data_IF_323738804248
#
_entry.id   IF_323738804248
#
_cell.length_a   1.000
_cell.length_b   1.000
_cell.length_c   1.000
_cell.angle_alpha   90.00
_cell.angle_beta   90.00
_cell.angle_gamma   90.00
#
_symmetry.space_group_name_H-M   'P 1'
#
loop_
_entity.id
_entity.type
_entity.pdbx_description
1 polymer ?
#
# COMPACT_ATOMS: atom_id res chain seq x y z
N UNK A 1 6.42 -1.95 -36.09
CA UNK A 1 7.20 -2.09 -35.07
C UNK A 1 7.59 -1.10 -34.06
N UNK A 2 7.50 -1.34 -32.79
CA UNK A 2 8.16 -0.27 -31.94
C UNK A 2 6.88 1.12 -31.18
N UNK A 3 5.95 0.79 -30.78
CA UNK A 3 5.38 1.32 -30.00
C UNK A 3 6.10 1.72 -28.41
N UNK A 4 6.11 2.79 -27.81
CA UNK A 4 6.97 2.72 -26.55
C UNK A 4 6.47 1.44 -25.14
N UNK A 5 7.18 1.33 -24.77
CA UNK A 5 6.82 0.26 -23.75
C UNK A 5 5.39 0.90 -22.47
N UNK A 6 5.75 2.33 -22.26
CA UNK A 6 4.74 3.03 -21.64
C UNK A 6 3.42 3.07 -22.32
N UNK A 7 3.44 3.36 -24.18
CA UNK A 7 2.24 3.03 -24.28
C UNK A 7 1.59 2.37 -24.86
N UNK A 8 2.44 0.92 -24.73
CA UNK A 8 2.37 -0.71 -25.17
C UNK A 8 0.95 -1.26 -23.93
N UNK A 9 1.58 -0.44 -22.18
CA UNK A 9 1.11 -1.02 -21.07
C UNK A 9 0.41 0.32 -20.55
N UNK A 10 -0.22 1.35 -21.12
CA UNK A 10 -0.73 2.10 -21.00
C UNK A 10 -0.69 2.99 -19.62
N UNK A 11 0.87 2.66 -19.65
CA UNK A 11 1.56 3.74 -18.54
C UNK A 11 2.70 5.11 -19.23
N UNK A 12 2.66 6.12 -19.57
CA UNK A 12 3.99 6.68 -20.29
C UNK A 12 5.08 6.68 -18.93
N UNK A 13 5.20 6.53 -17.97
CA UNK A 13 6.12 6.61 -17.03
C UNK A 13 6.91 5.41 -16.90
N UNK A 14 6.46 3.87 -17.63
CA UNK A 14 7.79 3.28 -17.46
C UNK A 14 8.84 3.48 -19.02
N UNK A 15 8.35 4.42 -19.82
CA UNK A 15 9.64 4.72 -20.73
C UNK A 15 10.84 5.55 -20.33
N UNK A 16 10.27 6.29 -18.94
CA UNK A 16 11.14 7.09 -18.18
C UNK A 16 11.67 6.21 -17.07
N UNK A 17 11.30 4.74 -16.98
CA UNK A 17 11.73 4.24 -15.89
C UNK A 17 12.56 3.28 -16.62
N UNK A 18 12.44 2.97 -17.96
CA UNK A 18 13.41 1.83 -18.83
C UNK A 18 14.91 3.02 -19.14
N UNK A 19 14.47 4.03 -19.25
CA UNK A 19 15.81 5.13 -19.79
C UNK A 19 16.54 5.11 -18.86
N UNK A 20 16.02 5.12 -17.58
CA UNK A 20 17.13 5.63 -16.65
C UNK A 20 17.17 4.00 -16.05
N UNK A 21 16.90 3.03 -15.76
CA UNK A 21 17.52 1.44 -15.82
C UNK A 21 18.28 1.44 -17.10
N UNK A 22 18.42 1.69 -18.30
CA UNK A 22 19.26 1.56 -19.29
C UNK A 22 20.24 2.36 -19.46
N UNK A 23 20.21 3.69 -18.55
CA UNK A 23 21.54 4.33 -18.20
C UNK A 23 22.24 4.13 -16.95
N UNK A 24 21.46 2.76 -16.43
CA UNK A 24 22.35 2.04 -15.11
C UNK A 24 21.97 2.83 -13.57
N UNK A 25 20.88 3.78 -14.20
CA UNK A 25 20.19 4.35 -12.71
C UNK A 25 19.30 2.49 -12.08
N UNK A 26 18.99 3.03 -10.51
CA UNK A 26 18.25 2.15 -9.93
C UNK A 26 16.67 3.34 -10.10
N UNK A 27 15.81 2.65 -9.67
CA UNK A 27 14.19 3.35 -9.77
C UNK A 27 14.03 3.75 -7.90
N UNK A 28 14.27 4.98 -7.60
CA UNK A 28 13.67 5.49 -6.17
C UNK A 28 12.99 4.95 -5.42
N UNK A 29 12.21 4.52 -6.16
CA UNK A 29 10.27 3.88 -5.73
C UNK A 29 10.32 2.93 -6.08
N UNK A 30 9.84 1.59 -5.70
CA UNK A 30 8.85 0.76 -6.16
C UNK A 30 7.74 1.25 -7.11
N UNK A 31 7.93 0.59 -8.40
CA UNK A 31 7.01 1.17 -9.19
C UNK A 31 5.48 0.54 -8.94
N UNK A 32 4.24 1.68 -9.17
CA UNK A 32 2.74 1.12 -8.79
C UNK A 32 2.58 -0.07 -9.95
N UNK A 33 1.31 -1.12 -9.27
CA UNK A 33 1.24 -2.28 -9.95
C UNK A 33 0.73 -1.98 -11.13
N UNK A 34 0.55 -2.64 -12.00
CA UNK A 34 0.29 -2.44 -13.74
C UNK A 34 -1.80 -2.90 -13.26
N UNK A 35 -2.26 -2.82 -13.96
CA UNK A 35 -3.49 -2.85 -13.59
C UNK A 35 -3.84 -3.11 -15.40
N UNK A 36 -4.04 -4.30 -15.73
CA UNK A 36 -4.28 -5.51 -16.88
C UNK A 36 -5.76 -6.16 -17.01
N UNK A 37 -6.32 -6.09 -17.91
CA UNK A 37 -7.63 -6.97 -18.29
C UNK A 37 -6.97 -8.09 -19.20
N UNK A 38 -7.44 -9.42 -18.32
CA UNK A 38 -6.91 -10.38 -18.95
C UNK A 38 -8.19 -11.57 -18.84
N UNK A 39 -8.82 -11.92 -20.18
CA UNK A 39 -10.10 -12.44 -20.46
C UNK A 39 -11.03 -12.31 -19.38
N UNK A 40 -11.43 -11.04 -19.43
CA UNK A 40 -12.63 -10.22 -18.68
C UNK A 40 -12.39 -10.14 -17.14
N UNK A 41 -10.96 -10.28 -16.40
CA UNK A 41 -10.68 -10.46 -15.39
C UNK A 41 -9.78 -9.30 -15.07
N UNK A 42 -9.70 -8.03 -13.95
CA UNK A 42 -8.80 -6.97 -14.29
C UNK A 42 -7.93 -8.32 -12.87
N UNK A 43 -6.19 -7.87 -13.50
CA UNK A 43 -5.03 -8.59 -12.95
C UNK A 43 -4.01 -7.48 -12.25
N UNK A 44 -3.58 -7.47 -11.25
CA UNK A 44 -2.66 -6.68 -10.49
C UNK A 44 -1.06 -7.06 -10.57
N UNK A 45 -0.29 -6.65 -11.52
CA UNK A 45 0.88 -7.02 -11.84
C UNK A 45 1.85 -5.75 -11.28
N UNK A 46 2.36 -6.67 -9.86
CA UNK A 46 4.13 -5.79 -9.87
C UNK A 46 5.06 -6.17 -10.30
N UNK A 47 5.78 -5.42 -10.56
CA UNK A 47 6.77 -5.20 -11.72
C UNK A 47 8.62 -4.98 -11.26
N UNK A 48 9.69 -5.20 -12.07
CA UNK A 48 10.45 -4.59 -11.90
C UNK A 48 11.80 -4.65 -12.96
N UNK A 49 12.66 -3.73 -13.20
CA UNK A 49 13.12 -3.24 -14.03
C UNK A 49 14.63 -3.38 -13.77
N UNK A 50 15.25 -4.63 -14.85
CA UNK A 50 16.59 -4.86 -14.41
C UNK A 50 17.54 -4.49 -15.30
N UNK A 51 18.93 -3.81 -15.74
CA UNK A 51 19.76 -3.67 -16.67
C UNK A 51 20.39 -4.79 -17.07
N UNK A 52 20.48 -5.26 -17.90
CA UNK A 52 21.52 -6.44 -18.93
C UNK A 52 23.02 -5.78 -19.38
N UNK A 53 23.83 -5.59 -18.59
CA UNK A 53 24.76 -5.68 -19.21
C UNK A 53 25.96 -6.96 -19.37
N UNK A 54 27.26 -6.60 -20.16
CA UNK A 54 28.24 -7.35 -20.47
C UNK A 54 29.45 -7.30 -19.19
N UNK A 55 30.10 -8.29 -18.20
CA UNK A 55 30.80 -8.06 -17.92
C UNK A 55 32.11 -6.83 -18.12
N UNK A 56 31.71 -5.69 -17.78
CA UNK A 56 32.91 -4.61 -17.93
C UNK A 56 32.17 -4.15 -19.37
N UNK A 57 31.41 -4.24 -19.57
CA UNK A 57 30.79 -3.08 -20.68
C UNK A 57 29.50 -2.16 -20.90
N UNK A 58 29.15 -1.88 -22.13
CA UNK A 58 27.80 -1.38 -22.08
C UNK A 58 26.67 -2.41 -21.50
N UNK A 59 25.69 -1.40 -20.95
CA UNK A 59 24.51 -2.19 -20.96
C UNK A 59 23.55 -2.58 -22.37
N UNK A 60 23.37 -3.37 -22.48
CA UNK A 60 22.91 -4.07 -23.91
C UNK A 60 21.12 -3.61 -23.95
N UNK A 61 20.61 -3.93 -22.75
CA UNK A 61 19.49 -3.38 -22.19
C UNK A 61 18.70 -3.70 -21.28
N UNK A 62 17.70 -4.26 -21.12
CA UNK A 62 16.70 -3.90 -19.10
C UNK A 62 15.90 -5.78 -19.54
N UNK A 63 15.40 -6.63 -18.50
CA UNK A 63 14.57 -7.15 -18.48
C UNK A 63 13.44 -6.33 -17.56
N UNK A 64 12.31 -6.75 -17.96
CA UNK A 64 11.43 -6.72 -16.96
C UNK A 64 10.76 -7.81 -16.31
N UNK A 65 10.38 -7.94 -15.06
CA UNK A 65 9.85 -9.26 -14.19
C UNK A 65 8.27 -8.77 -13.93
N UNK A 66 7.46 -9.36 -14.19
CA UNK A 66 6.36 -9.09 -13.74
C UNK A 66 5.64 -10.46 -12.71
N UNK A 67 4.92 -9.63 -11.76
CA UNK A 67 4.09 -10.88 -10.85
C UNK A 67 2.73 -10.63 -10.71
N UNK A 68 2.21 -11.40 -10.72
CA UNK A 68 0.70 -11.23 -10.33
C UNK A 68 0.96 -10.91 -8.50
N UNK A 69 0.08 -10.74 -8.62
CA UNK A 69 -0.52 -9.91 -7.04
C UNK A 69 -1.64 -9.80 -6.74
N UNK A 70 -2.53 -10.23 -7.67
CA UNK A 70 -4.27 -10.00 -7.48
C UNK A 70 -4.34 -10.07 -6.53
N UNK A 71 -4.62 -11.34 -5.99
CA UNK A 71 -4.44 -11.91 -4.69
C UNK A 71 -4.05 -11.53 -3.28
N UNK A 72 -2.75 -11.22 -3.69
CA UNK A 72 -1.97 -10.66 -2.66
C UNK A 72 -3.17 -9.45 -1.98
N UNK A 73 -2.75 -8.32 -3.29
CA UNK A 73 -3.35 -6.97 -2.72
C UNK A 73 -5.08 -7.46 -2.29
N UNK A 74 -5.85 -8.07 -2.65
CA UNK A 74 -6.94 -8.43 -2.58
C UNK A 74 -7.33 -8.82 -1.06
N UNK A 75 -6.44 -9.96 -0.45
CA UNK A 75 -6.23 -10.47 0.57
C UNK A 75 -5.90 -8.65 1.69
N UNK A 76 -4.60 -8.46 1.62
CA UNK A 76 -4.35 -7.19 1.74
C UNK A 76 -5.57 -6.07 2.32
N UNK A 77 -6.09 -5.86 1.35
CA UNK A 77 -7.34 -5.13 1.20
C UNK A 77 -8.53 -5.48 2.32
N UNK A 78 -8.64 -6.46 1.87
CA UNK A 78 -9.44 -7.16 3.24
C UNK A 78 -9.48 -6.91 4.37
N UNK A 79 -7.95 -7.31 5.24
CA UNK A 79 -7.33 -7.12 5.97
C UNK A 79 -7.13 -5.88 6.99
N UNK A 80 -6.99 -4.73 5.74
CA UNK A 80 -7.14 -3.49 6.43
C UNK A 80 -8.31 -2.74 6.12
N UNK A 81 -9.20 -3.34 5.66
CA UNK A 81 -10.49 -3.17 6.07
C UNK A 81 -11.35 -3.30 7.01
N UNK A 82 -11.09 -4.47 7.65
CA UNK A 82 -11.52 -5.29 8.31
C UNK A 82 -10.48 -4.34 9.95
N UNK A 83 -9.50 -4.28 10.17
CA UNK A 83 -8.63 -3.73 10.71
C UNK A 83 -9.30 -1.76 11.10
N UNK A 84 -9.13 -1.49 9.53
CA UNK A 84 -10.30 -0.14 10.12
C UNK A 84 -11.59 -0.01 10.66
N UNK A 85 -12.71 -1.23 10.50
CA UNK A 85 -13.66 -1.13 10.72
C UNK A 85 -14.00 -1.90 12.28
N UNK A 86 -13.09 -2.53 12.83
CA UNK A 86 -12.76 -3.13 14.35
C UNK A 86 -12.51 -1.79 14.71
N UNK A 87 -11.28 -0.57 14.51
CA UNK A 87 -10.71 0.42 15.28
C UNK A 87 -12.24 1.58 15.38
N UNK A 88 -12.91 1.72 14.44
CA UNK A 88 -13.90 2.66 14.56
C UNK A 88 -15.09 2.00 15.88
N UNK A 89 -15.66 0.94 15.30
CA UNK A 89 -16.31 -0.23 15.97
C UNK A 89 -16.25 0.29 17.55
N UNK A 90 -14.98 0.06 17.91
CA UNK A 90 -14.25 -0.16 19.18
C UNK A 90 -13.71 1.13 19.56
N UNK A 91 -13.77 2.04 18.98
CA UNK A 91 -13.44 3.40 19.77
C UNK A 91 -14.94 4.06 20.76
N UNK A 92 -15.82 3.81 19.80
CA UNK A 92 -17.66 4.47 21.02
C UNK A 92 -17.24 3.26 22.27
N UNK A 93 -17.17 2.35 22.31
CA UNK A 93 -17.86 1.51 23.38
C UNK A 93 -16.34 1.71 24.20
N UNK A 94 -15.15 2.08 24.05
CA UNK A 94 -14.01 2.01 24.57
C UNK A 94 -14.06 3.93 25.63
N UNK A 95 -14.60 4.53 24.55
CA UNK A 95 -14.76 6.28 25.20
C UNK A 95 -15.73 6.09 26.30
N UNK A 96 -16.69 5.10 26.21
CA UNK A 96 -18.01 4.55 26.99
C UNK A 96 -17.26 4.52 28.81
N UNK A 97 -16.42 3.12 28.08
CA UNK A 97 -15.58 2.87 29.34
C UNK A 97 -14.78 3.52 30.11
N UNK A 98 -14.15 4.67 29.32
CA UNK A 98 -13.36 5.65 29.90
C UNK A 98 -14.22 6.42 30.82
N UNK A 99 -15.56 7.08 30.02
CA UNK A 99 -16.41 7.74 30.78
C UNK A 99 -16.86 7.40 32.37
N UNK A 100 -17.76 6.08 32.22
CA UNK A 100 -18.17 5.78 32.94
C UNK A 100 -17.20 5.37 34.12
N UNK A 101 -15.61 4.99 33.64
CA UNK A 101 -14.43 4.89 34.85
C UNK A 101 -14.49 6.24 35.70
N UNK A 102 -14.39 7.57 34.80
CA UNK A 102 -14.46 7.98 34.96
C UNK A 102 -14.95 9.63 35.99
N UNK A 103 -16.77 8.77 36.10
CA UNK A 103 -17.38 9.18 36.42
C UNK A 103 -17.47 8.76 38.09
N UNK A 104 -17.42 7.36 37.88
CA UNK A 104 -16.89 6.23 39.17
C UNK A 104 -16.06 6.83 39.92
N UNK A 105 -14.70 6.92 39.04
CA UNK A 105 -13.46 7.90 40.28
C UNK A 105 -13.94 9.04 41.11
N UNK A 106 -14.52 10.21 40.34
CA UNK A 106 -15.15 11.52 40.56
C UNK A 106 -15.94 11.10 42.06
N UNK A 107 -16.57 10.32 42.17
CA UNK A 107 -17.73 9.98 42.79
C UNK A 107 -17.13 9.35 44.31
N UNK A 108 -16.19 8.58 44.36
CA UNK A 108 -15.29 7.87 44.86
C UNK A 108 -14.38 8.86 45.54
N UNK A 109 -13.50 9.82 44.77
CA UNK A 109 -13.27 11.45 45.78
C UNK A 109 -13.92 11.86 46.60
N UNK A 110 -15.50 12.16 46.50
CA UNK A 110 -16.43 12.79 47.66
C UNK A 110 -16.20 12.14 48.94
N UNK A 111 -15.52 12.80 49.49
CA UNK A 111 -16.02 12.17 51.35
C UNK A 111 -17.54 12.57 51.46
N UNK A 112 -18.17 11.28 52.37
CA UNK A 112 -19.43 11.30 52.88
C UNK A 112 -19.74 12.15 53.66
N UNK A 113 -18.76 13.38 53.98
CA UNK A 113 -19.37 14.13 55.05
C UNK A 113 -19.45 16.02 53.98
N UNK A 114 -19.54 15.72 52.82
CA UNK A 114 -19.99 16.82 51.75
C UNK A 114 -21.44 16.90 51.72
N UNK A 115 -22.18 15.63 52.38
CA UNK A 115 -23.86 16.09 52.44
C UNK A 115 -24.44 16.83 53.34
N UNK A 116 -24.34 17.96 54.00
CA UNK A 116 -24.73 18.32 55.27
C UNK A 116 -24.25 20.20 55.06
N UNK A 117 -24.97 20.86 54.44
CA UNK A 117 -25.43 22.73 54.67
C UNK A 117 -26.03 22.73 53.73
#
# INVERSE_FOLDING_TARGET
LGQPLGEALGRPELDQQLLTVLRGGSLERAPEDLSVDIEGETRLLTYSLTPVSQPKGPILGAVMVLHDVTEQRAFERVRSEFVLRASHELRTPVTGMHMAFGLFLERARFDPQSRET
#
